data_IF_940417630950
#
_entry.id   IF_940417630950
#
_cell.length_a   1.000
_cell.length_b   1.000
_cell.length_c   1.000
_cell.angle_alpha   90.00
_cell.angle_beta   90.00
_cell.angle_gamma   90.00
#
_symmetry.space_group_name_H-M   'P 1'
#
loop_
_entity.id
_entity.type
_entity.pdbx_description
1 polymer ?
#
# COMPACT_ATOMS: atom_id res chain seq x y z
N UNK A 1 10.33 -2.19 -17.13
CA UNK A 1 11.47 -3.13 -16.61
C UNK A 1 11.08 -4.76 -17.56
N UNK A 2 12.05 -5.86 -18.12
CA UNK A 2 11.73 -6.61 -17.98
C UNK A 2 11.75 -7.92 -16.94
N UNK A 3 10.72 -8.41 -16.52
CA UNK A 3 11.35 -9.36 -15.83
C UNK A 3 10.00 -10.62 -15.62
N UNK A 4 10.74 -11.22 -15.20
CA UNK A 4 9.96 -12.90 -15.63
C UNK A 4 8.55 -13.00 -14.77
N UNK A 5 8.22 -12.10 -14.33
CA UNK A 5 6.97 -11.99 -13.09
C UNK A 5 5.69 -12.03 -14.49
N UNK A 6 4.86 -13.51 -14.36
CA UNK A 6 3.72 -12.85 -14.88
C UNK A 6 2.53 -12.39 -14.07
N UNK A 7 2.33 -11.36 -15.54
CA UNK A 7 1.03 -10.00 -14.78
C UNK A 7 -0.14 -11.09 -14.87
N UNK A 8 -0.89 -11.27 -13.42
CA UNK A 8 -2.08 -11.68 -13.04
C UNK A 8 -2.96 -10.73 -13.16
N UNK A 9 -4.27 -11.23 -13.43
CA UNK A 9 -5.57 -10.07 -13.65
C UNK A 9 -5.99 -10.18 -12.10
N UNK A 10 -6.87 -9.12 -12.12
CA UNK A 10 -7.42 -8.78 -10.41
C UNK A 10 -7.80 -10.50 -9.95
N UNK A 11 -7.98 -10.75 -9.28
CA UNK A 11 -8.95 -11.81 -8.35
C UNK A 11 -10.19 -11.73 -8.25
N UNK A 12 -10.77 -12.23 -8.66
CA UNK A 12 -12.59 -12.40 -8.44
C UNK A 12 -12.88 -12.31 -6.65
N UNK A 13 -13.94 -11.86 -6.76
CA UNK A 13 -14.65 -11.56 -5.24
C UNK A 13 -14.60 -12.87 -4.41
N UNK A 14 -15.34 -13.93 -5.06
CA UNK A 14 -15.65 -15.21 -4.46
C UNK A 14 -13.88 -16.03 -3.81
N UNK A 15 -13.35 -15.82 -5.04
CA UNK A 15 -11.79 -16.20 -4.81
C UNK A 15 -11.20 -15.48 -3.29
N UNK A 16 -11.63 -13.70 -3.17
CA UNK A 16 -11.21 -12.85 -2.04
C UNK A 16 -12.02 -13.74 -0.86
N UNK A 17 -12.90 -13.95 -0.90
CA UNK A 17 -13.84 -13.99 0.54
C UNK A 17 -13.44 -15.38 0.70
N UNK A 18 -13.04 -16.32 -0.11
CA UNK A 18 -12.55 -17.87 0.46
C UNK A 18 -11.28 -17.70 1.07
N UNK A 19 -10.34 -16.85 0.36
CA UNK A 19 -8.98 -16.49 0.73
C UNK A 19 -9.07 -16.16 2.33
N UNK A 20 -10.10 -14.75 2.70
CA UNK A 20 -10.52 -13.97 3.92
C UNK A 20 -11.22 -14.91 4.67
N UNK A 21 -12.01 -16.27 4.57
CA UNK A 21 -12.47 -17.00 5.31
C UNK A 21 -11.41 -17.66 6.13
N UNK A 22 -10.50 -18.51 5.02
CA UNK A 22 -9.53 -19.25 5.53
C UNK A 22 -8.48 -18.38 6.82
N UNK A 23 -8.10 -16.75 6.32
CA UNK A 23 -7.20 -16.13 6.85
C UNK A 23 -8.28 -15.90 8.56
N UNK A 24 -9.50 -16.01 8.93
CA UNK A 24 -10.36 -16.03 9.34
C UNK A 24 -10.16 -17.03 10.43
N UNK A 25 -10.45 -17.49 10.00
CA UNK A 25 -10.70 -19.36 10.71
C UNK A 25 -9.14 -19.80 11.54
N UNK A 26 -8.09 -19.27 10.71
CA UNK A 26 -6.44 -19.22 11.25
C UNK A 26 -6.54 -18.33 12.29
N UNK A 27 -7.30 -17.50 12.39
CA UNK A 27 -7.32 -16.36 13.68
C UNK A 27 -6.84 -15.36 13.24
N UNK A 28 -7.02 -14.49 12.15
CA UNK A 28 -6.54 -13.16 11.61
C UNK A 28 -7.71 -12.40 12.23
N UNK A 29 -7.67 -11.05 12.48
CA UNK A 29 -8.27 -10.15 13.32
C UNK A 29 -8.26 -9.14 11.76
N UNK A 30 -7.31 -8.81 10.71
CA UNK A 30 -7.61 -8.03 9.98
C UNK A 30 -7.19 -8.77 8.53
N UNK A 31 -7.98 -8.62 7.02
CA UNK A 31 -7.36 -9.03 6.44
C UNK A 31 -6.94 -8.09 4.88
N UNK A 32 -5.56 -8.11 4.73
CA UNK A 32 -5.24 -7.53 3.65
C UNK A 32 -5.40 -7.48 2.38
N UNK A 33 -5.70 -6.86 0.98
CA UNK A 33 -6.18 -7.31 0.22
C UNK A 33 -4.76 -6.20 -1.08
N UNK A 34 -4.50 -6.21 -1.81
CA UNK A 34 -3.62 -5.25 -2.92
C UNK A 34 -3.85 -5.81 -4.35
N UNK A 35 -3.40 -4.77 -5.04
CA UNK A 35 -3.16 -4.75 -6.47
C UNK A 35 -1.83 -3.96 -6.57
N UNK A 36 -0.74 -4.62 -7.65
CA UNK A 36 0.21 -3.61 -7.93
C UNK A 36 0.12 -2.96 -8.85
N UNK A 37 -1.19 -1.77 -8.54
CA UNK A 37 -1.44 -0.92 -9.80
C UNK A 37 -0.72 0.53 -9.65
N UNK A 38 -0.70 1.69 -10.38
CA UNK A 38 0.00 2.75 -10.16
C UNK A 38 -1.32 3.20 -9.38
N UNK A 39 -2.48 3.62 -9.62
CA UNK A 39 -3.91 3.85 -9.37
C UNK A 39 -4.93 2.85 -9.73
N UNK A 40 -5.59 2.90 -9.27
CA UNK A 40 -7.15 2.05 -9.84
C UNK A 40 -7.91 2.72 -10.71
N UNK A 41 -8.80 1.75 -11.43
CA UNK A 41 -9.49 2.37 -12.62
C UNK A 41 -10.79 2.78 -12.10
N UNK A 42 -12.04 4.00 -12.76
CA UNK A 42 -13.03 3.31 -12.45
C UNK A 42 -13.75 2.53 -12.49
N UNK A 43 -13.71 1.81 -13.77
CA UNK A 43 -14.34 0.34 -13.74
C UNK A 43 -14.01 -0.58 -12.93
N UNK A 44 -13.19 -0.57 -11.82
CA UNK A 44 -12.47 -1.68 -11.54
C UNK A 44 -13.12 -1.20 -9.66
N UNK A 45 -13.65 -0.05 -9.49
CA UNK A 45 -13.99 0.75 -8.45
C UNK A 45 -15.35 -0.07 -7.86
N UNK A 46 -16.48 -0.46 -8.90
CA UNK A 46 -17.40 -1.82 -8.12
C UNK A 46 -16.67 -3.44 -7.50
N UNK A 47 -15.88 -3.92 -8.32
CA UNK A 47 -15.37 -5.17 -7.69
C UNK A 47 -14.89 -4.94 -6.20
N UNK A 48 -13.91 -3.45 -6.22
CA UNK A 48 -12.73 -3.40 -5.20
C UNK A 48 -13.94 -3.69 -3.86
N UNK A 49 -15.26 -2.82 -4.49
CA UNK A 49 -16.38 -1.92 -3.37
C UNK A 49 -16.57 -3.40 -2.51
N UNK A 50 -17.03 -4.37 -3.75
CA UNK A 50 -17.61 -5.79 -3.29
C UNK A 50 -17.00 -6.63 -2.21
N UNK A 51 -15.73 -6.67 -2.88
CA UNK A 51 -14.25 -7.38 -1.70
C UNK A 51 -14.44 -6.61 -0.58
N UNK A 52 -14.32 -5.34 -0.45
CA UNK A 52 -14.23 -4.51 0.56
C UNK A 52 -15.58 -5.28 1.39
N UNK A 53 -17.10 -4.84 1.25
CA UNK A 53 -18.20 -5.45 1.72
C UNK A 53 -18.24 -6.84 1.91
N UNK A 54 -18.11 -7.57 1.35
CA UNK A 54 -17.90 -9.03 1.83
C UNK A 54 -16.73 -9.47 2.80
N UNK A 55 -15.89 -8.78 2.72
CA UNK A 55 -14.42 -9.11 4.11
C UNK A 55 -15.17 -8.37 5.41
N UNK A 56 -15.45 -7.68 5.15
CA UNK A 56 -16.18 -6.48 6.09
C UNK A 56 -16.64 -7.71 7.03
N UNK A 57 -18.25 -8.30 5.72
CA UNK A 57 -19.33 -8.41 6.68
C UNK A 57 -18.64 -9.98 7.24
N UNK A 58 -17.76 -10.30 6.46
CA UNK A 58 -16.87 -11.96 7.94
C UNK A 58 -16.60 -11.20 9.19
N UNK A 59 -16.81 -10.16 9.62
CA UNK A 59 -15.87 -9.95 11.12
C UNK A 59 -14.49 -9.17 10.84
N UNK A 60 -13.83 -8.67 9.86
CA UNK A 60 -12.32 -8.73 9.38
C UNK A 60 -12.10 -7.03 9.70
N UNK A 61 -11.30 -6.37 10.17
CA UNK A 61 -11.25 -4.99 9.60
C UNK A 61 -10.43 -5.71 8.28
N UNK A 62 -10.33 -4.32 7.26
CA UNK A 62 -9.77 -4.48 6.19
C UNK A 62 -9.26 -3.35 5.69
N UNK A 63 -8.09 -4.20 4.39
CA UNK A 63 -7.09 -3.19 4.15
C UNK A 63 -6.76 -3.14 2.75
N UNK A 64 -6.25 -2.30 2.31
CA UNK A 64 -6.15 -2.02 1.01
C UNK A 64 -5.04 -1.22 0.15
N UNK A 65 -4.19 -2.24 -0.60
CA UNK A 65 -3.11 -1.31 -1.28
C UNK A 65 -3.17 -1.06 -3.10
N UNK A 66 -3.52 -0.01 -3.37
CA UNK A 66 -4.36 0.21 -5.10
C UNK A 66 -3.56 0.96 -5.87
N UNK A 67 -1.94 1.74 -4.66
CA UNK A 67 -1.20 2.44 -5.53
C UNK A 67 -2.35 3.90 -5.27
N UNK A 68 -2.05 4.97 -5.94
CA UNK A 68 -2.76 6.43 -5.78
C UNK A 68 -4.11 6.43 -5.89
N UNK A 69 -4.69 7.52 -5.33
CA UNK A 69 -6.09 7.57 -4.62
C UNK A 69 -6.61 9.06 -5.28
N UNK A 70 -7.44 9.49 -5.88
CA UNK A 70 -8.20 10.44 -5.80
C UNK A 70 -8.83 10.89 -4.51
N UNK A 71 -9.82 11.62 -4.68
CA UNK A 71 -10.33 12.13 -2.73
C UNK A 71 -11.29 10.93 -3.26
N UNK A 72 -12.37 11.08 -4.38
CA UNK A 72 -13.44 10.53 -4.87
C UNK A 72 -13.39 8.89 -5.37
N UNK A 73 -12.16 7.97 -4.82
CA UNK A 73 -11.84 6.93 -4.84
C UNK A 73 -11.47 6.50 -3.46
N UNK A 74 -10.77 7.15 -2.96
CA UNK A 74 -10.84 7.06 -1.29
C UNK A 74 -11.90 7.17 -0.92
N UNK A 75 -13.24 7.87 -1.00
CA UNK A 75 -14.74 7.89 -0.42
C UNK A 75 -15.42 6.89 -0.68
N UNK A 76 -15.34 6.96 -2.15
CA UNK A 76 -15.77 4.80 -2.46
C UNK A 76 -15.48 4.30 -1.91
N UNK A 77 -14.24 3.59 -1.42
CA UNK A 77 -13.19 3.11 -0.34
C UNK A 77 -13.87 2.79 1.10
N UNK A 78 -13.78 3.69 1.35
CA UNK A 78 -13.94 4.51 3.03
C UNK A 78 -16.10 4.57 3.28
N UNK A 79 -16.31 4.31 1.70
CA UNK A 79 -18.23 4.12 2.07
C UNK A 79 -18.25 2.90 2.02
N UNK A 80 -17.43 2.18 0.92
CA UNK A 80 -17.74 0.12 1.04
C UNK A 80 -17.61 -0.31 2.91
N UNK A 81 -16.73 0.40 3.28
CA UNK A 81 -16.19 0.14 4.82
C UNK A 81 -14.69 -0.21 4.92
N UNK A 82 -14.12 0.02 4.11
CA UNK A 82 -12.62 0.00 4.25
C UNK A 82 -12.08 0.70 5.48
N UNK A 83 -11.03 -0.43 6.40
CA UNK A 83 -11.05 0.58 7.34
C UNK A 83 -9.58 0.88 7.18
N UNK A 84 -8.40 0.93 6.45
CA UNK A 84 -7.36 0.74 6.33
C UNK A 84 -6.45 1.13 5.20
N UNK A 85 -5.72 1.91 4.48
CA UNK A 85 -5.38 2.02 3.50
C UNK A 85 -3.60 2.42 3.08
N UNK A 86 -3.30 1.09 3.08
CA UNK A 86 -1.75 1.16 2.54
C UNK A 86 -1.29 1.78 1.54
N UNK A 87 -0.04 2.69 1.86
CA UNK A 87 0.28 3.47 0.81
C UNK A 87 1.73 4.06 1.33
N UNK A 88 2.80 3.22 1.51
CA UNK A 88 4.28 3.23 1.83
C UNK A 88 4.75 4.82 1.01
N UNK A 89 5.61 5.26 1.94
CA UNK A 89 6.21 6.64 1.38
C UNK A 89 7.49 6.04 1.11
N UNK A 90 7.95 4.82 1.01
CA UNK A 90 9.52 3.98 0.40
C UNK A 90 10.22 4.48 1.36
N UNK A 91 11.04 5.90 1.48
CA UNK A 91 12.27 6.41 1.76
C UNK A 91 12.04 7.42 2.17
N UNK A 92 12.87 8.56 2.44
CA UNK A 92 13.35 10.05 2.87
C UNK A 92 12.75 10.69 1.53
N UNK A 93 12.04 12.02 1.31
CA UNK A 93 11.91 12.83 0.36
C UNK A 93 13.31 12.87 -0.24
N UNK A 94 14.51 12.78 -0.11
CA UNK A 94 15.76 13.35 -0.24
C UNK A 94 16.51 12.03 -1.33
N UNK A 95 16.13 10.74 -0.90
CA UNK A 95 16.76 9.58 -1.99
C UNK A 95 15.41 9.10 -2.29
N UNK A 96 14.53 9.60 -1.99
CA UNK A 96 13.03 8.94 -3.13
C UNK A 96 13.07 9.02 -4.76
N UNK A 97 13.52 10.42 -4.98
CA UNK A 97 13.78 10.69 -6.45
C UNK A 97 14.65 9.68 -7.18
N UNK A 98 16.26 8.91 -6.51
CA UNK A 98 16.51 8.23 -7.15
C UNK A 98 16.05 6.89 -7.08
N UNK A 99 15.37 6.22 -6.53
CA UNK A 99 14.50 4.90 -6.93
C UNK A 99 13.40 5.15 -7.46
N UNK A 100 12.50 6.63 -7.50
CA UNK A 100 11.04 6.25 -8.30
C UNK A 100 11.11 7.39 -8.67
N UNK A 101 10.96 6.97 -10.40
CA UNK A 101 11.00 8.32 -11.43
C UNK A 101 9.22 8.34 -12.24
N UNK A 102 8.71 7.75 -11.69
CA UNK A 102 7.09 7.50 -12.38
C UNK A 102 6.25 8.34 -11.36
N UNK A 103 6.07 8.71 -10.28
CA UNK A 103 5.16 9.81 -9.63
C UNK A 103 6.71 10.41 -8.69
N UNK A 104 5.93 11.58 -8.10
CA UNK A 104 6.64 12.19 -7.50
C UNK A 104 6.50 11.78 -5.45
N UNK A 105 7.48 12.35 -4.77
CA UNK A 105 7.01 12.00 -3.22
C UNK A 105 5.25 13.08 -2.75
N UNK A 106 5.68 13.97 -3.28
CA UNK A 106 3.82 14.70 -2.81
C UNK A 106 2.51 13.90 -3.40
N UNK A 107 2.57 13.10 -4.40
CA UNK A 107 1.76 12.15 -4.85
C UNK A 107 1.42 11.33 -4.17
N UNK A 108 2.54 11.21 -2.93
CA UNK A 108 2.03 9.89 -2.02
C UNK A 108 1.56 10.75 -0.75
N UNK A 109 2.03 11.95 -0.30
CA UNK A 109 1.67 12.57 0.48
C UNK A 109 0.07 12.94 0.11
N UNK A 110 -0.11 13.75 -0.85
CA UNK A 110 -1.80 13.82 -1.27
C UNK A 110 -2.69 12.08 -1.66
N UNK A 111 -2.05 11.29 -2.07
CA UNK A 111 -2.96 10.31 -1.53
C UNK A 111 -3.01 10.09 0.37
N UNK A 112 -2.22 10.14 0.59
CA UNK A 112 -2.65 10.08 2.63
C UNK A 112 -3.87 11.00 3.02
N UNK A 113 -2.94 12.13 2.37
CA UNK A 113 -4.22 13.21 2.73
C UNK A 113 -5.91 12.97 2.04
N UNK A 114 -5.91 12.26 1.25
CA UNK A 114 -7.42 11.75 0.49
C UNK A 114 -7.78 10.26 1.19
N UNK A 115 -6.53 9.44 1.58
CA UNK A 115 -7.21 8.24 2.60
C UNK A 115 -7.83 8.93 3.89
N UNK A 116 -7.20 9.89 4.63
CA UNK A 116 -7.63 10.66 5.78
C UNK A 116 -8.39 11.11 5.82
N UNK A 117 -8.81 12.44 4.92
CA UNK A 117 -9.68 13.14 4.92
C UNK A 117 -11.45 12.16 4.37
N UNK A 118 -11.19 11.05 4.05
CA UNK A 118 -12.34 10.40 3.82
C UNK A 118 -12.61 8.96 5.18
N UNK A 119 -11.84 9.52 5.94
CA UNK A 119 -12.26 8.82 7.63
C UNK A 119 -11.71 7.34 7.91
N UNK A 120 -10.65 6.94 6.86
CA UNK A 120 -9.54 5.46 6.91
C UNK A 120 -8.42 6.02 7.92
N UNK A 121 -7.98 5.01 8.26
CA UNK A 121 -6.88 4.82 8.90
C UNK A 121 -5.53 4.50 8.09
N UNK A 122 -4.31 4.90 8.44
CA UNK A 122 -3.37 5.03 7.36
C UNK A 122 -2.49 4.00 8.32
N UNK A 123 -2.25 3.15 7.08
CA UNK A 123 -0.93 1.76 6.89
C UNK A 123 0.61 2.79 6.08
N UNK A 124 1.31 2.96 6.59
CA UNK A 124 2.35 3.34 5.84
C UNK A 124 3.90 3.37 6.32
N UNK A 125 4.32 2.94 5.52
CA UNK A 125 5.88 3.20 6.05
C UNK A 125 6.95 3.43 5.22
N UNK A 126 8.08 1.79 4.90
CA UNK A 126 8.56 2.29 4.20
C UNK A 126 9.52 0.77 3.81
N UNK A 127 11.01 1.26 2.69
CA UNK A 127 11.74 -0.47 2.31
C UNK A 127 13.09 0.04 2.71
N UNK A 128 13.54 -0.72 3.12
CA UNK A 128 14.86 -0.76 3.55
C UNK A 128 15.66 -1.79 2.29
N UNK A 129 17.12 -1.59 2.31
CA UNK A 129 18.06 -2.11 1.49
C UNK A 129 17.88 -1.34 0.01
N UNK A 130 17.43 -0.68 -0.23
CA UNK A 130 17.09 0.37 -1.86
C UNK A 130 18.44 1.42 -2.25
N UNK A 131 19.77 1.11 -1.10
CA UNK A 131 20.62 1.79 -1.18
C UNK A 131 20.77 3.06 -0.49
N UNK A 132 20.05 3.23 0.37
CA UNK A 132 19.45 4.32 1.15
C UNK A 132 20.46 4.31 2.21
N UNK A 133 21.02 5.73 2.98
CA UNK A 133 21.38 6.43 4.10
C UNK A 133 21.11 5.76 5.30
N UNK A 134 21.77 5.44 6.70
CA UNK A 134 21.06 6.09 7.54
C UNK A 134 20.21 6.92 7.98
N UNK A 135 20.67 8.37 7.15
CA UNK A 135 20.19 9.51 7.05
C UNK A 135 18.72 9.51 6.93
N UNK A 136 18.56 8.97 5.43
CA UNK A 136 17.59 8.76 5.03
C UNK A 136 16.24 7.70 5.57
N UNK A 137 16.49 7.05 6.16
CA UNK A 137 15.75 5.46 7.29
C UNK A 137 15.63 6.93 8.31
N UNK A 138 15.95 7.59 8.71
CA UNK A 138 15.81 8.54 9.62
C UNK A 138 14.64 9.51 9.05
N UNK A 139 15.19 10.44 7.91
CA UNK A 139 14.41 11.13 7.17
C UNK A 139 12.93 10.54 6.76
N UNK A 140 12.61 9.10 6.44
CA UNK A 140 11.90 8.65 6.14
C UNK A 140 10.63 9.08 7.98
N UNK A 141 11.31 8.52 8.92
CA UNK A 141 10.66 8.70 10.43
C UNK A 141 10.51 9.71 10.63
N UNK A 142 11.11 10.48 9.73
CA UNK A 142 10.83 12.53 10.45
C UNK A 142 9.57 12.31 10.05
N UNK A 143 9.50 12.16 8.82
CA UNK A 143 8.04 12.26 7.65
C UNK A 143 6.94 11.91 8.27
N UNK A 144 7.36 10.58 8.57
CA UNK A 144 6.10 10.02 9.22
C UNK A 144 5.61 10.43 10.35
N UNK A 145 6.67 10.98 11.82
CA UNK A 145 5.84 11.65 12.12
C UNK A 145 5.52 12.64 12.70
N UNK A 146 5.95 14.12 11.08
CA UNK A 146 5.12 15.05 11.29
C UNK A 146 4.24 15.01 9.74
N UNK A 147 3.83 13.95 10.15
CA UNK A 147 2.19 13.84 9.47
C UNK A 147 1.19 14.84 9.99
N UNK A 148 0.04 15.11 9.60
CA UNK A 148 -0.82 15.95 10.53
C UNK A 148 -1.50 14.99 11.67
N UNK A 149 -1.99 13.56 10.89
CA UNK A 149 -2.31 12.58 12.43
C UNK A 149 -1.07 11.35 11.77
N UNK A 150 -0.26 11.01 13.08
CA UNK A 150 0.04 9.39 12.39
C UNK A 150 -0.75 8.20 12.04
N UNK A 151 0.88 7.85 11.45
CA UNK A 151 -0.14 6.48 11.00
C UNK A 151 -0.76 5.44 11.60
N UNK A 152 -1.49 4.96 11.72
CA UNK A 152 -1.88 3.74 13.02
C UNK A 152 -1.33 2.93 12.42
N UNK A 153 -0.64 2.42 11.48
CA UNK A 153 0.41 1.52 11.43
C UNK A 153 1.76 1.62 10.44
N UNK A 154 3.12 1.47 10.55
CA UNK A 154 3.88 1.70 9.70
C UNK A 154 5.22 0.84 9.80
N UNK A 155 4.44 -0.22 8.42
CA UNK A 155 5.51 -1.51 7.54
C UNK A 155 6.79 -0.89 7.21
N UNK A 156 8.02 -1.14 8.12
CA UNK A 156 9.01 -1.26 7.48
C UNK A 156 9.71 -2.72 7.08
N UNK A 157 9.89 -2.82 5.28
CA UNK A 157 10.36 -3.88 4.73
C UNK A 157 11.19 -3.94 4.35
N UNK A 158 12.09 -5.12 4.20
CA UNK A 158 13.58 -5.27 3.90
C UNK A 158 13.00 -5.80 2.44
N UNK A 159 13.73 -4.91 1.35
CA UNK A 159 14.12 -5.10 0.09
C UNK A 159 14.26 -6.82 -0.30
N UNK A 160 13.29 -7.39 -1.34
CA UNK A 160 13.48 -8.52 -1.71
C UNK A 160 14.03 -8.25 -3.84
N UNK A 161 15.15 -8.70 -3.75
CA UNK A 161 16.06 -8.18 -4.89
C UNK A 161 15.18 -8.96 -6.07
N UNK A 162 15.38 -8.59 -7.29
CA UNK A 162 14.34 -8.91 -8.18
C UNK A 162 15.23 -8.66 -9.50
N UNK A 163 15.38 -10.42 -10.20
CA UNK A 163 16.13 -10.00 -11.51
C UNK A 163 15.73 -9.13 -12.13
N UNK A 164 16.38 -8.27 -13.63
CA UNK A 164 16.35 -7.35 -14.71
C UNK A 164 15.63 -6.05 -13.97
N UNK A 165 15.83 -5.73 -12.73
CA UNK A 165 15.14 -4.40 -11.81
C UNK A 165 16.44 -3.47 -11.68
N UNK A 166 16.37 -2.70 -11.53
CA UNK A 166 17.42 -1.99 -11.11
C UNK A 166 17.86 -1.65 -9.96
N UNK A 167 17.63 -2.38 -9.25
CA UNK A 167 18.10 -2.54 -7.50
C UNK A 167 18.53 -4.14 -7.13
N UNK A 168 18.61 -4.93 -8.32
CA UNK A 168 18.89 -6.26 -8.50
C UNK A 168 20.31 -6.32 -7.65
N UNK A 169 20.99 -5.53 -8.06
CA UNK A 169 22.52 -5.46 -7.61
C UNK A 169 22.89 -4.55 -6.72
N UNK A 170 21.89 -3.65 -5.97
CA UNK A 170 22.23 -3.10 -4.47
C UNK A 170 22.97 -3.96 -3.77
N UNK A 171 24.04 -3.32 -2.62
CA UNK A 171 24.78 -3.65 -1.26
C UNK A 171 23.33 -3.93 -0.08
N UNK A 172 23.79 -5.29 0.59
CA UNK A 172 22.46 -5.50 1.65
C UNK A 172 23.16 -5.21 2.53
N UNK A 173 21.77 -4.61 3.30
CA UNK A 173 21.76 -3.28 4.84
C UNK A 173 22.65 -3.95 5.76
N UNK A 174 23.50 -3.37 6.19
CA UNK A 174 24.34 -3.87 7.16
C UNK A 174 23.22 -4.25 8.42
#
# INVERSE_FOLDING_TARGET
YTTDIEKERLMEVERVLDAAQKAKNAGSTRFCMGAAWKNPKERDMPHLTDMIKGVKGMGLETCMTLGMLTPDQAKQLATAGLDYYNHNLDTSPEFYGNIITTRTYQDRLDTLSHVRDAGMKICSGGIIGMGESANDRAGLLVELANLPVHPESVPINMLVKVKGTPLEEVDDVE
#
